data_IF_596232445452
#
_entry.id   IF_596232445452
#
_cell.length_a   1.000
_cell.length_b   1.000
_cell.length_c   1.000
_cell.angle_alpha   90.00
_cell.angle_beta   90.00
_cell.angle_gamma   90.00
#
_symmetry.space_group_name_H-M   'P 1'
#
loop_
_entity.id
_entity.type
_entity.pdbx_description
1 polymer ?
#
# COMPACT_ATOMS: atom_id res chain seq x y z
N UNK A 1 -28.49 54.77 -28.03
CA UNK A 1 -28.91 53.58 -27.47
C UNK A 1 -27.97 53.04 -27.31
N UNK A 2 -27.07 52.18 -27.41
CA UNK A 2 -25.82 51.11 -27.29
C UNK A 2 -26.27 49.91 -26.18
N UNK A 3 -26.42 49.02 -26.70
CA UNK A 3 -26.18 47.92 -25.76
C UNK A 3 -25.04 47.01 -25.92
N UNK A 4 -24.56 47.24 -24.69
CA UNK A 4 -23.37 46.48 -24.32
C UNK A 4 -23.46 44.90 -24.22
N UNK A 5 -23.32 43.82 -24.78
CA UNK A 5 -23.39 42.66 -24.79
C UNK A 5 -22.16 41.90 -23.62
N UNK A 6 -22.42 41.27 -22.72
CA UNK A 6 -21.64 41.06 -21.61
C UNK A 6 -21.68 39.18 -22.18
N UNK A 7 -20.02 39.28 -22.32
CA UNK A 7 -19.83 37.94 -22.55
C UNK A 7 -19.50 37.07 -21.00
N UNK A 8 -20.11 36.25 -20.74
CA UNK A 8 -20.09 35.19 -19.47
C UNK A 8 -18.81 34.13 -20.32
N UNK A 9 -18.05 34.33 -19.38
CA UNK A 9 -16.47 33.25 -19.82
C UNK A 9 -17.17 32.16 -18.94
N UNK A 10 -17.93 31.16 -19.54
CA UNK A 10 -17.88 29.59 -18.51
C UNK A 10 -16.66 29.26 -18.61
N UNK A 11 -16.14 29.37 -17.52
CA UNK A 11 -14.37 28.42 -17.24
C UNK A 11 -14.95 27.00 -16.85
N UNK A 12 -14.97 25.87 -17.83
CA UNK A 12 -15.41 25.08 -17.35
C UNK A 12 -14.07 24.53 -16.41
N UNK A 13 -14.40 24.00 -14.84
CA UNK A 13 -13.35 23.00 -13.85
C UNK A 13 -13.33 21.92 -14.50
N UNK A 14 -12.27 21.53 -14.95
CA UNK A 14 -11.78 20.04 -15.81
C UNK A 14 -11.95 19.61 -14.58
N UNK A 15 -12.94 18.80 -13.41
CA UNK A 15 -12.33 18.17 -12.62
C UNK A 15 -11.64 16.94 -12.93
N UNK A 16 -10.10 16.86 -12.79
CA UNK A 16 -9.26 15.86 -13.62
C UNK A 16 -9.82 14.14 -12.45
N UNK A 17 -10.49 13.19 -13.08
CA UNK A 17 -10.83 12.30 -12.15
C UNK A 17 -9.82 11.55 -12.12
N UNK A 18 -9.94 11.15 -11.30
CA UNK A 18 -8.83 9.65 -10.97
C UNK A 18 -8.74 8.44 -11.90
N UNK A 19 -7.87 8.65 -12.99
CA UNK A 19 -7.40 7.88 -13.57
C UNK A 19 -7.90 6.01 -13.72
N UNK A 20 -8.47 5.67 -14.41
CA UNK A 20 -8.68 4.01 -14.68
C UNK A 20 -7.04 3.51 -14.02
N UNK A 21 -7.21 2.35 -13.11
CA UNK A 21 -5.86 1.40 -13.41
C UNK A 21 -5.38 1.34 -14.97
N UNK A 22 -4.00 1.42 -15.14
CA UNK A 22 -3.57 1.25 -15.82
C UNK A 22 -2.75 -0.31 -15.64
N UNK A 23 -3.06 -1.74 -16.54
CA UNK A 23 -2.70 -2.67 -16.37
C UNK A 23 -0.84 -3.24 -16.76
N UNK A 24 -0.15 -3.64 -15.85
CA UNK A 24 1.37 -3.92 -15.81
C UNK A 24 1.59 -5.22 -16.11
N UNK A 25 2.28 -5.60 -16.54
CA UNK A 25 3.24 -7.03 -16.83
C UNK A 25 4.37 -7.03 -15.95
N UNK A 26 4.32 -7.32 -14.84
CA UNK A 26 5.84 -8.07 -14.16
C UNK A 26 6.18 -9.22 -14.66
N UNK A 27 8.20 -9.54 -14.25
CA UNK A 27 8.24 -10.67 -14.22
C UNK A 27 9.37 -10.84 -12.58
N UNK A 28 9.34 -11.84 -12.33
CA UNK A 28 9.91 -12.18 -10.88
C UNK A 28 10.89 -13.91 -11.06
N UNK A 29 11.82 -14.35 -10.31
CA UNK A 29 11.84 -15.78 -10.84
C UNK A 29 11.08 -16.42 -11.90
N UNK A 30 11.22 -16.28 -12.83
CA UNK A 30 10.73 -16.96 -13.94
C UNK A 30 9.13 -16.57 -14.18
N UNK A 31 8.11 -16.05 -13.61
CA UNK A 31 6.69 -15.95 -13.48
C UNK A 31 6.42 -14.27 -14.03
N UNK A 32 5.42 -14.39 -14.75
CA UNK A 32 4.77 -13.19 -15.01
C UNK A 32 3.46 -12.69 -14.13
N UNK A 33 3.96 -11.93 -13.87
CA UNK A 33 2.49 -11.12 -12.79
C UNK A 33 1.87 -10.01 -13.12
N UNK A 34 0.75 -9.73 -13.40
CA UNK A 34 0.03 -8.33 -13.19
C UNK A 34 -0.02 -7.52 -11.96
N UNK A 35 -0.14 -6.29 -12.39
CA UNK A 35 0.14 -4.59 -11.38
C UNK A 35 -1.03 -3.90 -12.36
N UNK A 36 -1.94 -3.52 -11.26
CA UNK A 36 -2.76 -2.04 -11.36
C UNK A 36 -1.88 -0.89 -11.41
N UNK A 37 -1.48 -0.60 -12.29
CA UNK A 37 -0.89 1.13 -11.85
C UNK A 37 -1.53 2.56 -11.84
N UNK A 38 -1.63 2.81 -10.78
CA UNK A 38 -2.83 4.24 -10.17
C UNK A 38 -1.64 5.65 -10.49
N UNK A 39 -1.59 6.15 -11.60
CA UNK A 39 -0.68 7.34 -11.99
C UNK A 39 -1.88 8.27 -11.44
N UNK A 40 -0.99 9.39 -10.54
CA UNK A 40 -1.86 11.00 -10.65
C UNK A 40 -1.78 11.42 -11.50
N UNK A 41 -2.24 12.80 -11.22
CA UNK A 41 -2.76 13.48 -12.63
C UNK A 41 -1.47 14.57 -12.74
N UNK A 42 -0.83 14.50 -12.20
CA UNK A 42 0.42 15.68 -12.23
C UNK A 42 1.81 14.53 -12.12
N UNK A 43 2.83 15.15 -12.30
CA UNK A 43 3.98 14.70 -11.76
C UNK A 43 4.10 13.73 -10.81
N UNK A 44 4.61 12.56 -10.69
CA UNK A 44 4.33 11.90 -9.20
C UNK A 44 5.73 12.25 -8.34
N UNK A 45 5.35 12.44 -7.06
CA UNK A 45 6.14 12.90 -5.68
C UNK A 45 6.99 11.69 -5.50
N UNK A 46 6.67 10.46 -5.62
CA UNK A 46 7.22 9.30 -5.84
C UNK A 46 6.56 8.01 -5.78
N UNK A 47 6.83 6.82 -5.35
CA UNK A 47 6.25 5.82 -5.63
C UNK A 47 5.88 4.98 -4.44
N UNK A 48 4.63 4.05 -4.10
CA UNK A 48 3.97 3.58 -3.73
C UNK A 48 3.70 2.42 -4.19
N UNK A 49 4.26 0.78 -3.37
CA UNK A 49 4.04 -0.45 -4.26
C UNK A 49 3.13 -1.12 -2.36
N UNK A 50 1.79 -1.46 -2.84
CA UNK A 50 0.98 -1.96 -2.03
C UNK A 50 0.78 -3.71 -2.58
N UNK A 51 1.01 -3.80 -1.15
CA UNK A 51 1.03 -5.50 -1.15
C UNK A 51 0.07 -6.40 -0.40
N UNK A 52 -0.82 -7.04 -1.16
CA UNK A 52 -1.92 -7.33 -0.28
C UNK A 52 -2.30 -8.71 -0.13
N UNK A 53 -2.93 -9.27 1.05
CA UNK A 53 -2.96 -10.45 1.94
C UNK A 53 -3.22 -11.59 1.15
N UNK A 54 -2.85 -12.63 1.75
CA UNK A 54 -3.05 -14.19 1.62
C UNK A 54 -4.30 -14.42 0.76
N UNK A 55 -4.34 -15.09 -0.43
CA UNK A 55 -6.02 -15.47 -1.15
C UNK A 55 -6.42 -14.25 -1.61
N UNK A 56 -5.77 -12.61 -1.65
CA UNK A 56 -6.44 -11.90 -2.34
C UNK A 56 -5.73 -11.67 -3.34
N UNK A 57 -6.18 -10.64 -3.98
CA UNK A 57 -5.84 -9.97 -5.40
C UNK A 57 -5.55 -8.33 -5.13
N UNK A 58 -4.89 -7.65 -6.63
CA UNK A 58 -4.29 -6.76 -6.62
C UNK A 58 -5.80 -5.51 -6.43
N UNK A 59 -7.27 -6.06 -6.49
CA UNK A 59 -8.08 -4.77 -6.36
C UNK A 59 -8.71 -5.15 -5.36
N UNK A 60 -8.50 -5.88 -3.92
CA UNK A 60 -8.35 -5.58 -2.52
C UNK A 60 -7.74 -4.26 -2.40
N UNK A 61 -6.79 -3.96 -2.79
CA UNK A 61 -6.45 -2.54 -2.37
C UNK A 61 -6.75 -1.37 -3.00
N UNK A 62 -7.61 -1.69 -4.12
CA UNK A 62 -7.65 -0.69 -4.66
C UNK A 62 -8.10 0.65 -4.45
N UNK A 63 -8.77 0.54 -3.36
CA UNK A 63 -9.50 2.37 -2.52
C UNK A 63 -8.59 2.88 -1.92
N UNK A 64 -7.33 2.25 -1.70
CA UNK A 64 -6.18 3.08 -1.12
C UNK A 64 -4.80 3.15 -1.95
N UNK A 65 -5.25 2.34 -3.03
CA UNK A 65 -4.45 2.84 -4.21
C UNK A 65 -4.83 4.33 -4.91
N UNK A 66 -6.19 4.54 -4.72
CA UNK A 66 -6.74 5.62 -5.62
C UNK A 66 -6.44 6.97 -4.64
N UNK A 67 -6.54 6.37 -3.08
CA UNK A 67 -6.56 7.94 -2.45
C UNK A 67 -5.29 8.19 -2.38
N UNK A 68 -3.98 7.14 -2.51
CA UNK A 68 -2.62 7.71 -2.28
C UNK A 68 -2.31 8.62 -4.22
N UNK A 69 -3.02 7.80 -5.17
CA UNK A 69 -2.48 8.31 -6.66
C UNK A 69 -2.95 10.32 -6.57
N UNK A 70 -4.16 10.28 -6.01
CA UNK A 70 -4.96 11.50 -5.83
C UNK A 70 -4.21 12.14 -5.25
N UNK A 71 -3.29 11.86 -4.02
CA UNK A 71 -2.29 12.72 -3.19
C UNK A 71 -0.90 12.80 -4.14
N UNK A 72 -0.49 12.10 -5.12
CA UNK A 72 0.17 12.66 -5.85
C UNK A 72 1.25 11.72 -6.23
N UNK A 73 0.89 9.89 -5.69
CA UNK A 73 1.69 9.32 -5.95
C UNK A 73 1.70 8.30 -7.12
N UNK A 74 2.81 7.56 -7.62
CA UNK A 74 2.53 6.85 -8.79
C UNK A 74 2.02 5.49 -7.49
N UNK A 75 0.93 4.62 -7.43
CA UNK A 75 0.81 3.66 -7.03
C UNK A 75 0.94 2.31 -7.73
N UNK A 76 1.60 0.59 -7.46
CA UNK A 76 1.87 0.01 -8.01
C UNK A 76 0.97 -0.98 -7.01
N UNK A 77 0.35 -2.32 -7.54
CA UNK A 77 -0.53 -2.88 -7.17
C UNK A 77 -1.12 -4.00 -7.49
N UNK A 78 0.77 -5.17 -7.34
CA UNK A 78 0.75 -6.51 -8.16
C UNK A 78 -0.68 -7.43 -7.08
N UNK A 79 -0.48 -8.17 -8.51
CA UNK A 79 -0.75 -9.65 -7.82
C UNK A 79 0.27 -10.35 -7.58
N UNK A 80 0.53 -10.87 -5.78
CA UNK A 80 1.43 -11.47 -6.00
C UNK A 80 1.93 -12.84 -6.27
N UNK A 81 2.95 -12.85 -6.94
CA UNK A 81 2.89 -14.08 -7.87
C UNK A 81 3.34 -15.74 -6.86
N UNK A 82 3.20 -15.27 -5.47
CA UNK A 82 3.40 -16.61 -4.80
C UNK A 82 3.07 -16.97 -3.51
N UNK A 83 1.64 -17.81 -3.61
CA UNK A 83 0.79 -17.70 -2.56
C UNK A 83 0.95 -17.22 -1.13
N UNK A 84 2.03 -18.74 -1.01
CA UNK A 84 2.26 -18.73 0.27
C UNK A 84 3.67 -18.63 1.03
N UNK A 85 4.85 -17.68 0.02
CA UNK A 85 5.97 -17.76 -0.12
C UNK A 85 6.53 -15.93 0.21
N UNK A 86 6.06 -15.44 1.21
CA UNK A 86 6.51 -13.96 1.63
C UNK A 86 7.83 -13.80 1.35
N UNK A 87 8.77 -14.18 1.70
CA UNK A 87 10.39 -14.55 0.94
C UNK A 87 10.71 -13.73 -0.41
N UNK A 88 9.87 -14.78 -1.18
CA UNK A 88 9.87 -15.12 -2.60
C UNK A 88 9.02 -13.70 -3.15
N UNK A 89 7.47 -13.12 -2.35
CA UNK A 89 7.00 -12.43 -3.39
C UNK A 89 7.92 -10.88 -2.74
N UNK A 90 8.71 -10.65 -1.95
CA UNK A 90 9.57 -9.97 -1.53
C UNK A 90 10.76 -9.85 -2.17
N UNK A 91 11.08 -10.62 -3.14
CA UNK A 91 11.96 -10.35 -4.24
C UNK A 91 10.86 -9.62 -5.78
N UNK A 92 9.42 -10.27 -5.54
CA UNK A 92 9.09 -9.17 -6.74
C UNK A 92 8.06 -7.46 -6.66
N UNK A 93 8.21 -7.29 -5.13
CA UNK A 93 7.97 -6.26 -4.57
C UNK A 93 9.34 -5.00 -5.08
N UNK A 94 10.57 -6.21 -4.59
CA UNK A 94 11.74 -5.39 -4.89
C UNK A 94 12.22 -5.05 -6.57
N UNK A 95 11.82 -6.03 -7.21
CA UNK A 95 11.87 -5.75 -8.70
C UNK A 95 11.21 -4.81 -9.09
N UNK A 96 9.23 -5.06 -9.07
CA UNK A 96 8.60 -3.77 -9.57
C UNK A 96 9.84 -2.34 -9.06
N UNK A 97 10.33 -1.84 -8.01
CA UNK A 97 10.86 -0.92 -7.07
C UNK A 97 11.92 -0.76 -8.16
N UNK A 98 13.00 -1.36 -8.65
CA UNK A 98 13.77 -1.74 -9.45
C UNK A 98 13.47 -1.38 -10.71
N UNK A 99 12.55 -1.76 -11.30
CA UNK A 99 12.22 -1.20 -12.64
C UNK A 99 11.30 0.30 -12.67
N UNK A 100 10.76 0.49 -11.70
CA UNK A 100 10.24 1.82 -11.50
C UNK A 100 11.41 3.16 -11.26
N UNK A 101 12.40 2.43 -10.58
CA UNK A 101 13.65 3.39 -10.73
C UNK A 101 13.99 3.82 -11.76
N UNK A 102 13.96 2.47 -12.87
CA UNK A 102 14.89 2.18 -13.80
C UNK A 102 14.19 3.22 -14.97
N UNK A 103 12.97 3.53 -14.80
CA UNK A 103 11.84 4.75 -15.79
C UNK A 103 11.24 3.79 -16.31
N UNK A 104 10.69 2.90 -15.91
CA UNK A 104 9.50 1.96 -16.57
C UNK A 104 8.24 2.98 -16.64
N UNK A 105 8.13 3.47 -15.89
CA UNK A 105 7.19 4.57 -16.24
C UNK A 105 7.29 5.86 -15.87
N UNK A 106 7.79 6.28 -16.58
CA UNK A 106 8.73 7.57 -17.00
C UNK A 106 9.51 7.97 -15.93
N UNK A 107 10.06 9.43 -15.65
CA UNK A 107 10.89 9.58 -14.01
C UNK A 107 10.26 9.99 -13.55
N UNK A 108 10.22 9.01 -12.49
CA UNK A 108 9.54 9.44 -10.54
C UNK A 108 10.75 9.65 -10.32
N UNK A 109 10.44 10.57 -8.95
CA UNK A 109 11.41 9.91 -7.76
C UNK A 109 11.71 9.28 -7.18
N UNK A 110 13.04 9.28 -6.70
CA UNK A 110 13.74 8.38 -5.56
C UNK A 110 12.94 7.63 -4.54
N UNK A 111 11.90 8.36 -4.35
CA UNK A 111 11.13 8.18 -2.84
C UNK A 111 10.15 7.00 -2.98
N UNK A 112 10.42 5.89 -2.07
CA UNK A 112 9.65 4.88 -2.43
C UNK A 112 9.12 3.99 -1.19
N UNK A 113 7.52 4.09 -0.93
CA UNK A 113 6.76 3.37 0.25
C UNK A 113 6.27 2.22 -0.17
N UNK A 114 6.79 1.37 0.77
CA UNK A 114 5.99 0.08 0.86
C UNK A 114 4.81 -0.39 1.89
N UNK A 115 4.03 -1.02 1.48
CA UNK A 115 2.62 -0.84 2.39
C UNK A 115 1.94 -2.25 2.21
N UNK A 116 1.60 -2.90 2.90
CA UNK A 116 1.42 -4.27 2.91
C UNK A 116 0.50 -4.96 3.90
N UNK A 117 -0.43 -5.54 3.74
CA UNK A 117 -1.98 -5.69 4.36
C UNK A 117 -1.76 -7.27 5.04
N UNK A 118 -1.68 -7.81 6.04
CA UNK A 118 -1.65 -9.36 6.44
C UNK A 118 -0.57 -9.98 5.66
N UNK A 119 -0.31 -11.13 5.18
CA UNK A 119 1.07 -11.42 4.43
C UNK A 119 1.30 -10.93 4.08
N UNK A 120 0.99 -9.77 2.99
CA UNK A 120 1.86 -8.82 2.42
C UNK A 120 2.15 -7.68 3.31
N UNK A 121 2.08 -7.53 4.23
CA UNK A 121 2.83 -7.01 6.00
C UNK A 121 3.89 -7.38 5.48
N UNK A 122 4.72 -8.60 5.53
CA UNK A 122 5.59 -9.22 5.77
C UNK A 122 6.34 -9.86 4.65
N UNK A 123 5.62 -9.41 3.42
CA UNK A 123 6.70 -9.64 2.26
C UNK A 123 6.91 -7.92 1.97
N UNK A 124 6.21 -6.97 2.19
CA UNK A 124 6.48 -5.60 2.12
C UNK A 124 8.19 -5.12 3.04
N UNK A 125 7.84 -6.18 4.37
CA UNK A 125 8.61 -5.73 5.36
C UNK A 125 10.16 -6.53 4.65
N UNK A 126 10.17 -7.50 4.15
CA UNK A 126 11.23 -8.44 3.50
C UNK A 126 11.87 -7.52 2.46
N UNK A 127 11.07 -7.02 1.47
CA UNK A 127 10.93 -6.12 0.70
C UNK A 127 11.75 -5.19 1.28
N UNK A 128 11.83 -4.48 1.83
CA UNK A 128 11.98 -3.14 2.58
C UNK A 128 13.44 -3.51 3.01
N UNK A 129 14.34 -4.66 3.78
CA UNK A 129 15.52 -4.61 4.26
C UNK A 129 16.30 -5.55 2.50
N UNK A 130 15.94 -5.38 2.34
CA UNK A 130 16.84 -6.03 0.77
C UNK A 130 16.55 -4.78 -0.38
N UNK A 131 15.68 -3.81 -0.14
CA UNK A 131 16.04 -2.81 -1.14
C UNK A 131 16.70 -2.01 -0.67
N UNK A 132 17.77 -1.21 -1.26
CA UNK A 132 18.44 -0.18 -0.32
C UNK A 132 17.12 1.50 -1.28
N UNK A 133 17.61 2.22 -0.49
CA UNK A 133 16.76 3.44 -0.58
C UNK A 133 15.42 3.84 -0.74
N UNK A 134 14.16 2.39 0.52
CA UNK A 134 13.28 2.78 0.96
C UNK A 134 12.88 3.87 1.54
N UNK A 135 11.71 4.61 1.17
CA UNK A 135 11.59 5.78 2.37
C UNK A 135 10.47 5.91 3.80
N UNK A 136 10.18 4.38 3.82
CA UNK A 136 8.84 4.50 4.48
C UNK A 136 8.42 2.75 4.10
N UNK A 137 7.91 1.68 4.99
CA UNK A 137 7.44 0.63 5.35
C UNK A 137 6.38 1.30 6.36
N UNK A 138 4.80 0.83 5.73
CA UNK A 138 3.37 0.37 6.68
C UNK A 138 3.20 -0.79 6.93
N UNK A 139 2.91 -1.70 7.52
CA UNK A 139 2.30 -2.85 8.03
C UNK A 139 0.70 -2.22 8.11
N UNK A 140 -0.31 -3.39 7.55
CA UNK A 140 -1.77 -3.12 7.76
C UNK A 140 -2.14 -4.28 8.01
N UNK A 141 -2.43 -4.46 9.32
CA UNK A 141 -2.86 -5.75 10.47
C UNK A 141 -1.79 -6.90 10.03
N UNK A 142 -0.42 -6.85 10.08
CA UNK A 142 0.48 -7.61 9.02
C UNK A 142 0.23 -8.85 10.21
N UNK A 143 0.80 -9.74 9.43
CA UNK A 143 0.94 -11.57 9.82
C UNK A 143 2.12 -11.80 9.40
N UNK A 144 2.83 -12.54 10.61
CA UNK A 144 4.30 -13.42 10.09
C UNK A 144 4.34 -14.65 9.99
N UNK A 145 5.32 -15.00 9.66
CA UNK A 145 5.13 -16.33 9.26
C UNK A 145 6.50 -17.01 9.90
N UNK A 146 6.52 -18.01 10.61
CA UNK A 146 7.60 -19.13 11.03
C UNK A 146 9.05 -17.89 11.65
N UNK A 147 8.40 -16.79 12.19
CA UNK A 147 9.53 -15.89 12.80
C UNK A 147 10.47 -15.21 11.77
N UNK A 148 10.05 -15.19 10.23
CA UNK A 148 10.70 -14.05 9.06
C UNK A 148 10.88 -12.59 9.53
N UNK A 149 9.48 -12.32 10.26
CA UNK A 149 9.58 -10.58 10.28
C UNK A 149 9.74 -9.81 11.78
N UNK A 150 9.99 -10.91 12.81
CA UNK A 150 10.90 -10.45 13.95
C UNK A 150 12.34 -10.62 13.56
N UNK A 151 12.88 -11.47 12.77
CA UNK A 151 14.31 -10.99 12.35
C UNK A 151 14.60 -10.24 11.37
N UNK A 152 13.67 -9.64 10.37
CA UNK A 152 13.55 -8.75 9.31
C UNK A 152 13.35 -7.54 10.25
N UNK A 153 12.76 -7.48 10.76
CA UNK A 153 11.98 -5.86 11.73
C UNK A 153 12.99 -5.11 12.44
N UNK A 154 14.10 -5.92 12.74
CA UNK A 154 15.38 -4.95 13.46
C UNK A 154 16.62 -4.70 12.49
N UNK A 155 16.25 -5.07 11.17
CA UNK A 155 17.21 -4.57 9.69
C UNK A 155 16.30 -3.59 9.13
N UNK A 156 14.96 -2.73 9.70
CA UNK A 156 14.48 -2.25 8.78
C UNK A 156 14.99 -0.75 9.23
N UNK A 157 15.24 0.30 8.14
CA UNK A 157 16.58 1.20 8.57
C UNK A 157 15.21 2.81 8.16
N UNK A 158 14.19 2.65 7.02
CA UNK A 158 13.60 3.41 7.16
C UNK A 158 12.69 3.74 8.07
N UNK A 159 11.67 5.19 8.12
CA UNK A 159 10.56 4.99 9.19
C UNK A 159 9.51 3.76 8.98
N UNK A 160 9.15 3.64 10.01
CA UNK A 160 8.21 2.40 10.06
C UNK A 160 6.60 2.98 10.92
N UNK A 161 5.54 2.14 10.06
CA UNK A 161 4.26 2.79 10.89
C UNK A 161 3.29 1.08 11.01
N UNK A 162 2.88 0.80 12.10
CA UNK A 162 1.76 -0.44 12.07
C UNK A 162 0.69 0.06 12.80
N UNK A 163 -0.28 -0.54 12.17
CA UNK A 163 -1.88 0.17 12.47
C UNK A 163 -2.66 -1.58 12.22
N UNK A 164 -2.66 -1.71 13.58
CA UNK A 164 -3.07 -3.40 13.78
C UNK A 164 -5.09 -3.54 14.23
N UNK A 165 -5.34 -4.37 13.84
CA UNK A 165 -6.26 -4.91 15.01
C UNK A 165 -6.13 -5.85 16.20
N UNK A 166 -7.08 -5.96 17.08
CA UNK A 166 -7.28 -6.46 18.13
C UNK A 166 -7.00 -8.48 17.51
N UNK A 167 -6.15 -8.98 18.17
CA UNK A 167 -5.84 -10.32 17.99
C UNK A 167 -7.09 -11.20 18.05
N UNK A 168 -6.80 -11.92 16.70
CA UNK A 168 -8.00 -12.86 16.26
C UNK A 168 -7.37 -13.68 15.36
N UNK A 169 -8.09 -15.07 14.92
CA UNK A 169 -7.85 -16.26 14.12
C UNK A 169 -7.23 -15.83 12.43
N UNK A 170 -8.09 -14.49 12.02
CA UNK A 170 -7.32 -13.98 10.85
C UNK A 170 -6.13 -13.35 10.57
N UNK A 171 -5.67 -12.50 11.57
CA UNK A 171 -4.56 -12.02 11.81
C UNK A 171 -3.13 -12.73 12.56
N UNK A 172 -3.57 -14.07 12.65
CA UNK A 172 -2.74 -15.24 13.61
C UNK A 172 -2.87 -14.82 14.85
N UNK A 173 -3.27 -14.40 15.73
CA UNK A 173 -3.67 -13.72 17.08
C UNK A 173 -2.31 -12.26 17.03
N UNK A 174 -2.45 -11.33 16.25
CA UNK A 174 -1.58 -10.82 16.14
C UNK A 174 -0.30 -10.80 16.34
N UNK A 175 0.20 -12.12 15.67
CA UNK A 175 2.01 -12.51 15.93
C UNK A 175 2.97 -11.91 15.63
N UNK A 176 2.41 -10.61 14.81
CA UNK A 176 3.42 -9.82 14.28
C UNK A 176 3.48 -8.55 15.19
N UNK A 177 3.07 -8.40 16.16
CA UNK A 177 3.01 -7.67 17.76
C UNK A 177 4.27 -7.01 17.50
N UNK A 178 4.88 -8.63 18.16
CA UNK A 178 6.45 -7.89 18.64
C UNK A 178 7.36 -7.66 18.02
N UNK A 179 6.91 -7.41 16.80
CA UNK A 179 8.07 -6.41 15.33
C UNK A 179 7.81 -5.13 15.89
N UNK A 180 7.32 -4.53 16.41
CA UNK A 180 6.96 -3.22 17.28
C UNK A 180 8.29 -2.64 18.35
N UNK A 181 8.80 -3.96 18.72
CA UNK A 181 9.59 -3.59 19.77
C UNK A 181 11.47 -4.22 19.34
N UNK A 182 10.90 -3.97 17.90
CA UNK A 182 12.60 -4.44 17.04
C UNK A 182 12.69 -3.45 15.99
N UNK A 183 11.96 -2.89 15.81
CA UNK A 183 11.82 -1.74 14.70
C UNK A 183 12.66 -0.42 14.68
N UNK A 184 13.68 -0.17 14.35
CA UNK A 184 14.75 1.09 15.11
C UNK A 184 13.93 2.15 14.90
N UNK A 185 12.80 2.40 14.04
CA UNK A 185 12.22 3.91 13.56
C UNK A 185 11.13 3.51 13.37
N UNK A 186 10.31 2.97 14.47
CA UNK A 186 8.92 2.63 14.17
C UNK A 186 8.13 4.38 15.11
N UNK A 187 7.70 4.88 13.98
CA UNK A 187 7.07 6.21 13.86
C UNK A 187 5.32 6.52 14.98
N UNK A 188 5.05 5.03 14.66
CA UNK A 188 3.57 4.29 15.44
C UNK A 188 3.11 3.44 15.03
N UNK A 189 2.88 2.57 16.30
CA UNK A 189 2.07 0.89 16.42
C UNK A 189 1.03 1.27 17.46
N UNK A 190 -0.32 1.64 15.95
CA UNK A 190 -1.38 2.37 16.55
C UNK A 190 -2.24 0.56 16.60
N UNK A 191 -2.69 0.13 17.98
CA UNK A 191 -4.55 -0.57 17.66
C UNK A 191 -5.88 0.08 17.48
N UNK A 192 -6.34 -0.58 16.59
CA UNK A 192 -7.23 0.63 15.85
C UNK A 192 -8.54 -0.35 16.39
N UNK A 193 -8.99 0.72 17.38
CA UNK A 193 -9.82 0.29 18.32
C UNK A 193 -11.45 -0.58 17.41
N UNK A 194 -11.55 -1.05 17.73
CA UNK A 194 -12.32 -1.95 16.93
C UNK A 194 -12.85 -2.39 15.72
N UNK A 195 -11.52 -2.46 15.66
CA UNK A 195 -11.03 -2.64 14.10
C UNK A 195 -11.20 -4.56 13.95
N UNK A 196 -11.70 -4.72 12.72
CA UNK A 196 -11.48 -6.24 12.67
C UNK A 196 -10.15 -6.47 11.65
N UNK A 197 -9.74 -7.38 11.01
CA UNK A 197 -8.95 -7.98 9.89
C UNK A 197 -9.31 -7.34 8.81
N UNK A 198 -10.61 -7.13 8.21
CA UNK A 198 -11.03 -6.59 6.86
C UNK A 198 -11.06 -5.46 6.89
N UNK A 199 -11.47 -4.42 7.94
CA UNK A 199 -10.57 -2.92 7.71
C UNK A 199 -9.89 -2.05 7.47
N UNK A 200 -8.49 -3.38 6.91
CA UNK A 200 -7.81 -3.16 6.55
C UNK A 200 -7.68 -3.27 4.75
N UNK A 201 -8.56 -4.06 4.39
CA UNK A 201 -8.82 -4.10 3.26
C UNK A 201 -9.66 -3.10 2.16
N UNK A 202 -10.33 -3.93 1.10
CA UNK A 202 -11.52 -3.03 0.17
C UNK A 202 -12.86 -3.70 0.80
N UNK A 203 -13.94 -2.85 0.93
CA UNK A 203 -14.90 -2.57 2.01
C UNK A 203 -15.84 -4.26 1.76
N UNK A 204 -15.80 -4.35 0.37
CA UNK A 204 -16.69 -5.49 -0.72
C UNK A 204 -16.54 -6.97 -0.36
N UNK A 205 -15.59 -7.33 0.49
CA UNK A 205 -14.81 -8.74 0.48
C UNK A 205 -16.03 -9.42 1.51
N UNK A 206 -16.83 -9.91 0.79
CA UNK A 206 -18.11 -10.65 1.62
C UNK A 206 -17.42 -12.34 2.25
N UNK A 207 -16.26 -12.26 1.98
CA UNK A 207 -15.53 -13.71 2.74
C UNK A 207 -14.94 -13.12 3.32
N UNK A 208 -14.17 -12.25 3.46
CA UNK A 208 -13.02 -11.50 4.62
C UNK A 208 -14.24 -11.64 5.98
N UNK A 209 -15.47 -10.01 5.64
CA UNK A 209 -16.71 -9.97 6.57
C UNK A 209 -17.37 -11.70 7.13
N UNK A 210 -17.27 -12.61 6.34
CA UNK A 210 -17.78 -14.04 7.11
C UNK A 210 -17.09 -14.82 8.13
N UNK A 211 -15.48 -14.50 7.79
CA UNK A 211 -14.66 -15.17 8.05
C UNK A 211 -14.12 -14.36 9.32
N UNK A 212 -13.20 -12.94 9.04
CA UNK A 212 -13.21 -12.43 9.67
C UNK A 212 -13.70 -11.20 10.57
N UNK A 213 -14.79 -11.27 10.42
CA UNK A 213 -15.98 -9.81 10.79
C UNK A 213 -15.88 -8.81 9.99
N UNK A 214 -17.53 -8.25 9.92
CA UNK A 214 -17.73 -7.51 8.67
C UNK A 214 -16.34 -5.84 9.37
N UNK A 215 -16.20 -5.26 8.06
CA UNK A 215 -15.84 -4.03 7.77
C UNK A 215 -16.33 -2.51 7.82
N UNK A 216 -15.60 -1.86 8.96
CA UNK A 216 -16.80 -0.21 9.13
C UNK A 216 -15.78 0.79 8.24
N UNK A 217 -16.69 1.31 6.91
CA UNK A 217 -16.83 1.81 6.06
C UNK A 217 -15.79 3.38 6.79
N UNK A 218 -15.79 3.29 8.44
CA UNK A 218 -15.06 4.72 8.62
C UNK A 218 -14.17 4.82 8.94
N UNK A 219 -13.87 3.31 9.99
CA UNK A 219 -12.73 3.02 10.19
C UNK A 219 -11.45 2.71 9.20
N UNK A 220 -12.04 1.70 7.66
CA UNK A 220 -11.62 1.92 6.88
C UNK A 220 -10.97 3.46 6.53
N UNK A 221 -11.66 4.33 5.69
CA UNK A 221 -11.35 5.92 5.69
C UNK A 221 -10.58 6.60 6.65
N UNK A 222 -10.63 5.98 8.37
CA UNK A 222 -9.62 6.46 8.73
C UNK A 222 -8.07 5.85 8.85
N UNK A 223 -8.03 4.48 8.60
CA UNK A 223 -6.87 3.74 8.48
C UNK A 223 -6.43 4.42 6.98
N UNK A 224 -6.99 4.37 5.93
CA UNK A 224 -6.36 5.04 4.48
C UNK A 224 -6.14 6.65 4.73
N UNK A 225 -6.51 7.45 5.58
CA UNK A 225 -6.30 8.40 5.68
C UNK A 225 -4.68 8.74 6.76
N UNK A 226 -4.36 7.60 7.70
CA UNK A 226 -3.17 7.55 8.35
C UNK A 226 -2.12 7.27 7.77
N UNK A 227 -2.38 6.08 6.56
CA UNK A 227 -1.47 5.50 5.74
C UNK A 227 -0.86 6.37 4.73
N UNK A 228 -2.05 7.87 4.16
CA UNK A 228 -2.03 8.92 3.12
C UNK A 228 -0.60 9.60 3.65
N UNK A 229 -1.46 9.82 5.18
CA UNK A 229 -0.31 11.02 6.16
C UNK A 229 1.36 10.45 6.09
N UNK A 230 1.20 9.52 5.99
CA UNK A 230 2.30 8.35 6.02
C UNK A 230 3.09 8.53 5.16
N UNK A 231 2.68 8.02 3.88
CA UNK A 231 2.74 8.32 2.99
C UNK A 231 3.47 10.07 2.10
N UNK A 232 2.69 10.80 2.45
CA UNK A 232 2.95 12.40 2.31
C UNK A 232 3.79 13.00 3.00
N UNK A 233 4.84 12.30 4.22
CA UNK A 233 5.74 12.93 4.99
C UNK A 233 6.73 12.00 4.27
N UNK A 234 6.80 11.10 3.79
CA UNK A 234 7.82 9.97 3.49
C UNK A 234 8.12 9.91 2.04
N UNK A 235 7.59 10.62 1.64
CA UNK A 235 7.72 10.97 0.10
C UNK A 235 8.01 12.83 -0.64
N UNK A 236 8.79 13.51 0.45
CA UNK A 236 9.10 14.87 0.13
C UNK A 236 10.15 15.13 -0.38
#
# INVERSE_FOLDING_TARGET
MSLRTASVLLTACLVAGAHAAELADFRTGGRTFQADVYRPAEAPRGTVVLAHGFLRDRHSMGSLARELAERGALVIVPDLPFLADPSANAVALADIVIDTRAGRFGAVPAGTVLVGFSAGGLAALLATVRTPGISGWIGLDPVDRAGEGVHAAARVSPPALMLRAAPDRCNAYANSHSWGSFLPRLNRDTLVEGATHCDFDNADDLVCAGLCGAADPQRQAAIRAEVATAVDQWLK
#
